data_IF_477864566959
#
_entry.id   IF_477864566959
#
_cell.length_a   1.000
_cell.length_b   1.000
_cell.length_c   1.000
_cell.angle_alpha   90.00
_cell.angle_beta   90.00
_cell.angle_gamma   90.00
#
_symmetry.space_group_name_H-M   'P 1'
#
loop_
_entity.id
_entity.type
_entity.pdbx_description
1 polymer ?
#
# COMPACT_ATOMS: atom_id res chain seq x y z
N UNK A 1 25.64 39.39 33.87
CA UNK A 1 25.59 37.52 33.43
C UNK A 1 24.87 36.99 34.83
N UNK A 2 23.18 36.82 34.02
CA UNK A 2 22.70 35.71 34.84
C UNK A 2 22.21 34.43 33.99
N UNK A 3 23.37 33.48 33.80
CA UNK A 3 23.03 32.16 33.10
C UNK A 3 21.93 31.36 33.53
N UNK A 4 20.89 31.44 32.96
CA UNK A 4 19.74 30.09 32.96
C UNK A 4 20.12 29.19 31.91
N UNK A 5 20.35 27.99 32.22
CA UNK A 5 20.52 26.43 31.49
C UNK A 5 19.19 26.03 31.57
N UNK A 6 19.06 25.67 29.87
CA UNK A 6 17.62 24.85 30.85
C UNK A 6 17.62 23.30 31.40
N UNK A 7 17.45 22.73 32.18
CA UNK A 7 17.08 21.54 33.20
C UNK A 7 17.23 20.49 31.76
N UNK A 8 17.89 19.85 32.04
CA UNK A 8 17.77 18.12 31.57
C UNK A 8 16.49 17.92 32.08
N UNK A 9 15.21 17.45 31.17
CA UNK A 9 13.96 16.53 31.47
C UNK A 9 14.18 14.97 31.37
N UNK A 10 15.55 14.13 31.53
CA UNK A 10 15.43 12.54 31.48
C UNK A 10 14.38 12.18 32.56
N UNK A 11 13.03 11.68 31.72
CA UNK A 11 12.22 10.72 32.33
C UNK A 11 11.43 10.18 31.24
N UNK A 12 11.98 8.56 30.84
CA UNK A 12 11.37 7.45 31.06
C UNK A 12 10.12 7.83 31.09
N UNK A 13 9.66 7.61 29.66
CA UNK A 13 7.72 7.20 29.36
C UNK A 13 7.27 5.96 28.61
N UNK A 14 7.82 5.29 28.80
CA UNK A 14 6.94 3.59 28.61
C UNK A 14 6.75 3.51 26.97
N UNK A 15 7.19 2.82 26.59
CA UNK A 15 7.08 1.39 25.53
C UNK A 15 5.57 1.25 25.75
N UNK A 16 4.60 1.31 25.22
CA UNK A 16 3.42 0.80 24.10
C UNK A 16 3.51 0.60 23.26
N UNK A 17 3.59 -0.66 22.91
CA UNK A 17 3.77 -1.11 21.28
C UNK A 17 2.79 -0.43 20.19
N UNK A 18 3.79 0.01 19.05
CA UNK A 18 2.66 -0.24 18.19
C UNK A 18 2.97 -1.33 17.89
N UNK A 19 1.29 -2.04 17.58
CA UNK A 19 1.42 -3.23 17.24
C UNK A 19 2.18 -4.23 16.04
N UNK A 20 2.61 -4.94 16.52
CA UNK A 20 3.42 -6.08 15.36
C UNK A 20 1.97 -6.77 14.92
N UNK A 21 1.71 -6.33 13.82
CA UNK A 21 0.85 -6.72 13.05
C UNK A 21 0.98 -6.98 11.74
N UNK A 22 2.07 -7.48 11.24
CA UNK A 22 2.31 -8.30 9.91
C UNK A 22 3.21 -9.20 10.29
N UNK A 23 2.80 -9.83 11.33
CA UNK A 23 3.80 -11.49 11.57
C UNK A 23 2.88 -12.14 10.47
N UNK A 24 3.09 -12.53 9.16
CA UNK A 24 3.01 -13.67 8.47
C UNK A 24 2.70 -13.54 7.21
N UNK A 25 3.78 -12.44 6.89
CA UNK A 25 4.69 -12.53 4.85
C UNK A 25 5.66 -13.47 5.12
N UNK A 26 5.82 -14.77 5.27
CA UNK A 26 6.53 -15.75 5.34
C UNK A 26 5.62 -16.89 4.71
N UNK A 27 5.77 -17.15 3.56
CA UNK A 27 4.68 -18.26 2.73
C UNK A 27 4.32 -18.45 1.85
N UNK A 28 4.75 -17.53 0.66
CA UNK A 28 4.28 -17.46 -0.75
C UNK A 28 5.94 -17.11 -1.67
N UNK A 29 7.28 -17.03 -1.09
CA UNK A 29 8.25 -16.89 -2.01
C UNK A 29 9.14 -18.16 -2.61
N UNK A 30 7.86 -18.59 -3.18
CA UNK A 30 8.77 -19.93 -4.02
C UNK A 30 7.66 -20.20 -5.34
N UNK A 31 7.18 -19.19 -6.04
CA UNK A 31 6.71 -19.36 -7.36
C UNK A 31 7.65 -18.34 -7.91
N UNK A 32 8.94 -18.77 -8.27
CA UNK A 32 9.64 -18.32 -9.55
C UNK A 32 9.33 -19.39 -10.52
N UNK A 33 9.50 -18.85 -11.62
CA UNK A 33 9.09 -19.54 -12.33
C UNK A 33 7.57 -20.09 -13.07
N UNK A 34 6.73 -19.23 -13.49
CA UNK A 34 5.73 -19.35 -14.36
C UNK A 34 5.54 -17.89 -15.24
N UNK A 35 6.84 -17.47 -15.92
CA UNK A 35 6.52 -16.34 -17.12
C UNK A 35 5.11 -17.04 -18.04
N UNK A 36 3.66 -16.74 -17.18
CA UNK A 36 2.05 -16.31 -17.87
C UNK A 36 1.72 -15.52 -16.84
N UNK A 37 1.06 -14.34 -18.23
CA UNK A 37 0.48 -13.19 -17.54
C UNK A 37 -0.75 -13.73 -17.00
N UNK A 38 -1.01 -14.81 -16.56
CA UNK A 38 -2.59 -15.18 -16.33
C UNK A 38 -2.38 -15.85 -14.54
N UNK A 39 -3.53 -15.14 -14.21
CA UNK A 39 -4.13 -15.31 -13.17
C UNK A 39 -3.94 -16.78 -12.13
N UNK A 40 -2.97 -18.10 -12.20
CA UNK A 40 -3.83 -19.14 -12.31
C UNK A 40 -3.13 -19.24 -10.32
N UNK A 41 -4.14 -19.54 -9.37
CA UNK A 41 -4.26 -19.88 -8.39
C UNK A 41 -4.37 -20.97 -7.79
N UNK A 42 -3.00 -21.97 -7.36
CA UNK A 42 -3.21 -23.59 -6.75
C UNK A 42 -3.57 -23.76 -5.15
N UNK A 43 -5.00 -23.95 -5.46
CA UNK A 43 -5.63 -24.10 -3.79
C UNK A 43 -5.05 -25.22 -3.42
N UNK A 44 -4.14 -24.89 -2.00
CA UNK A 44 -3.66 -25.89 -1.09
C UNK A 44 -4.97 -26.05 -0.19
N UNK A 45 -4.97 -27.98 0.30
CA UNK A 45 -5.78 -28.82 0.86
C UNK A 45 -6.21 -28.08 2.14
N UNK A 46 -5.08 -27.38 2.87
CA UNK A 46 -5.02 -26.88 4.16
C UNK A 46 -6.21 -25.10 4.27
N UNK A 47 -6.19 -24.85 3.20
CA UNK A 47 -7.02 -23.55 2.92
C UNK A 47 -8.75 -23.52 2.28
N UNK A 48 -9.86 -22.46 4.04
CA UNK A 48 -10.87 -22.56 3.58
C UNK A 48 -10.93 -22.19 2.34
N UNK A 49 -11.79 -22.64 1.37
CA UNK A 49 -12.07 -22.10 0.16
C UNK A 49 -12.37 -20.26 -0.22
N UNK A 50 -13.35 -20.08 1.14
CA UNK A 50 -13.36 -18.68 1.04
C UNK A 50 -11.95 -17.57 1.27
N UNK A 51 -10.83 -17.97 1.55
CA UNK A 51 -9.51 -17.62 1.52
C UNK A 51 -8.88 -17.57 0.16
N UNK A 52 -9.42 -18.38 -0.49
CA UNK A 52 -8.40 -19.11 -1.98
C UNK A 52 -9.44 -17.90 -3.20
N UNK A 53 -10.77 -17.37 -3.02
CA UNK A 53 -11.54 -16.59 -3.46
C UNK A 53 -10.86 -15.18 -3.20
N UNK A 54 -10.53 -15.18 -2.05
CA UNK A 54 -9.85 -13.86 -1.45
C UNK A 54 -8.77 -13.53 -2.37
N UNK A 55 -8.19 -14.33 -1.88
CA UNK A 55 -6.31 -14.28 -3.06
C UNK A 55 -6.83 -14.22 -4.43
N UNK A 56 -7.78 -14.70 -4.91
CA UNK A 56 -7.91 -14.61 -6.61
C UNK A 56 -8.15 -12.91 -6.75
N UNK A 57 -9.45 -12.27 -6.11
CA UNK A 57 -9.58 -10.74 -6.35
C UNK A 57 -8.39 -10.35 -5.96
N UNK A 58 -7.58 -10.54 -4.73
CA UNK A 58 -6.72 -9.62 -4.68
C UNK A 58 -5.60 -9.55 -6.06
N UNK A 59 -5.60 -11.27 -6.39
CA UNK A 59 -4.24 -11.24 -7.51
C UNK A 59 -4.70 -10.68 -8.73
N UNK A 60 -6.02 -10.99 -9.30
CA UNK A 60 -6.52 -9.88 -9.98
C UNK A 60 -6.54 -8.45 -10.25
N UNK A 61 -6.35 -7.68 -8.69
CA UNK A 61 -6.31 -5.93 -8.85
C UNK A 61 -5.06 -6.12 -8.58
N UNK A 62 -4.44 -6.90 -8.45
CA UNK A 62 -2.30 -6.51 -8.11
C UNK A 62 -2.25 -6.57 -9.46
N UNK A 63 -3.07 -7.33 -10.59
CA UNK A 63 -2.58 -7.67 -12.34
C UNK A 63 -2.68 -6.34 -12.75
N UNK A 64 -3.59 -5.11 -12.39
CA UNK A 64 -4.23 -4.21 -12.54
C UNK A 64 -5.00 -4.35 -14.09
N UNK A 65 -5.48 -5.76 -14.38
CA UNK A 65 -5.91 -6.23 -15.91
C UNK A 65 -7.25 -5.09 -15.80
N UNK A 66 -7.93 -5.17 -14.64
CA UNK A 66 -9.28 -4.30 -15.22
C UNK A 66 -9.18 -2.84 -15.35
N UNK A 67 -8.15 -2.58 -14.71
CA UNK A 67 -7.66 -1.15 -14.98
C UNK A 67 -7.12 -0.69 -16.22
N UNK A 68 -6.33 -2.05 -16.41
CA UNK A 68 -5.97 -1.86 -18.42
C UNK A 68 -6.92 -1.90 -19.21
N UNK A 69 -7.69 -2.92 -18.99
CA UNK A 69 -8.99 -2.81 -20.08
C UNK A 69 -9.78 -1.73 -20.07
N UNK A 70 -9.95 -1.21 -18.52
CA UNK A 70 -10.90 0.61 -18.76
C UNK A 70 -9.80 1.69 -19.84
N UNK A 71 -8.51 1.64 -19.72
CA UNK A 71 -8.19 2.11 -20.20
C UNK A 71 -8.08 2.09 -22.22
N UNK A 72 -8.13 1.01 -22.27
CA UNK A 72 -7.97 0.23 -23.64
C UNK A 72 -9.60 0.36 -24.25
N UNK A 73 -10.74 -0.01 -23.28
CA UNK A 73 -11.66 0.60 -23.58
C UNK A 73 -12.32 2.06 -24.92
N UNK A 74 -11.27 3.36 -24.38
CA UNK A 74 -11.75 4.43 -25.49
C UNK A 74 -10.47 4.45 -25.75
N UNK A 75 -10.54 5.17 -26.76
CA UNK A 75 -8.98 6.05 -27.39
C UNK A 75 -8.82 7.80 -26.66
N UNK A 76 -7.90 7.25 -26.15
CA UNK A 76 -7.80 8.66 -25.45
C UNK A 76 -6.33 9.21 -26.29
N UNK A 77 -6.61 10.44 -26.97
CA UNK A 77 -4.76 11.32 -27.35
C UNK A 77 -4.27 11.42 -26.52
N UNK A 78 -2.89 10.96 -26.86
CA UNK A 78 -1.46 11.09 -26.40
C UNK A 78 -1.75 12.50 -24.88
N UNK A 79 -2.13 13.39 -25.64
CA UNK A 79 -2.04 14.40 -24.73
C UNK A 79 -2.85 14.55 -22.89
N UNK A 80 -4.04 13.63 -23.50
CA UNK A 80 -4.79 13.67 -22.42
C UNK A 80 -4.02 12.16 -21.33
N UNK A 81 -3.74 11.17 -21.89
CA UNK A 81 -2.95 10.31 -21.16
C UNK A 81 -1.73 11.23 -20.45
N UNK A 82 -0.86 11.94 -20.67
CA UNK A 82 0.17 12.58 -20.20
C UNK A 82 -0.43 13.23 -18.69
N UNK A 83 -1.73 13.95 -19.17
CA UNK A 83 -2.18 15.20 -18.56
C UNK A 83 -2.64 14.14 -17.11
N UNK A 84 -3.78 12.88 -17.38
CA UNK A 84 -3.87 11.51 -16.27
C UNK A 84 -3.06 11.66 -16.17
N UNK A 85 -1.77 10.70 -16.34
CA UNK A 85 -0.77 10.66 -15.17
C UNK A 85 0.25 11.22 -14.60
N UNK A 86 -0.01 12.80 -14.99
CA UNK A 86 0.18 14.21 -14.20
C UNK A 86 -0.09 13.75 -12.79
N UNK A 87 -1.40 14.14 -12.92
CA UNK A 87 -2.86 14.31 -11.91
C UNK A 87 -2.28 12.93 -10.94
N UNK A 88 -2.56 11.66 -11.45
CA UNK A 88 -2.45 10.50 -10.89
C UNK A 88 -1.33 11.04 -9.45
N UNK A 89 -0.28 11.16 -10.08
CA UNK A 89 0.83 11.21 -9.65
C UNK A 89 0.90 12.33 -8.44
N UNK A 90 0.45 13.29 -9.05
CA UNK A 90 0.16 14.73 -8.10
C UNK A 90 -0.69 14.20 -6.95
N UNK A 91 -1.66 13.90 -7.24
CA UNK A 91 -2.78 13.15 -6.27
C UNK A 91 -1.77 11.96 -4.97
N UNK A 92 -1.27 10.81 -5.49
CA UNK A 92 -0.22 10.14 -4.59
C UNK A 92 0.39 10.89 -3.86
N UNK A 93 0.96 11.69 -4.13
CA UNK A 93 1.93 12.87 -3.32
C UNK A 93 1.35 13.61 -2.16
N UNK A 94 -0.23 13.55 -2.68
CA UNK A 94 -0.52 14.40 -2.01
C UNK A 94 -0.91 13.68 -0.45
N UNK A 95 -1.72 12.47 -1.22
CA UNK A 95 -2.44 11.73 0.06
C UNK A 95 -1.12 10.91 0.97
N UNK A 96 0.25 10.60 0.34
CA UNK A 96 1.40 10.43 1.51
C UNK A 96 1.85 11.36 1.69
N UNK A 97 1.47 12.79 1.90
CA UNK A 97 2.13 14.12 2.71
C UNK A 97 1.47 13.75 3.71
N UNK A 98 -0.13 14.12 3.47
CA UNK A 98 -1.66 13.70 4.29
C UNK A 98 -1.42 13.32 5.68
N UNK A 99 -0.65 11.33 4.92
CA UNK A 99 -0.50 10.34 6.06
C UNK A 99 0.84 10.63 6.92
N UNK A 100 1.36 11.44 6.38
CA UNK A 100 2.77 11.99 7.66
C UNK A 100 2.28 13.19 8.33
N UNK A 101 1.21 13.99 8.36
CA UNK A 101 0.93 15.08 8.68
C UNK A 101 -0.24 14.68 9.80
N UNK A 102 1.04 15.11 10.91
CA UNK A 102 -0.51 14.75 12.47
C UNK A 102 -1.57 15.99 12.66
N UNK A 103 -2.38 14.95 13.01
CA UNK A 103 -3.80 15.82 12.43
C UNK A 103 -3.64 16.97 13.09
N UNK A 104 -4.59 18.18 12.33
CA UNK A 104 -4.44 19.06 13.33
C UNK A 104 -5.26 19.23 14.53
N UNK A 105 -4.75 19.85 15.39
CA UNK A 105 -5.52 19.91 16.82
C UNK A 105 -6.52 21.27 16.78
N UNK A 106 -7.68 20.43 17.10
CA UNK A 106 -8.84 21.61 17.35
C UNK A 106 -8.76 21.82 19.02
N UNK A 107 -8.88 23.54 18.86
CA UNK A 107 -8.74 23.77 19.90
C UNK A 107 -10.32 24.13 20.61
#
# INVERSE_FOLDING_TARGET
>A
MVSIGPLRVDASLRKRGVGSGDARRQGDERIELARDNMTTIVIKENEPFEVAIRRFRRTIERNGLIAELRERQSYEKPTAVRKRKKAAAVKRLQRRLRSQQLPKKLH
#
